data_IF_279366123910
#
_entry.id   IF_279366123910
#
_cell.length_a   1.000
_cell.length_b   1.000
_cell.length_c   1.000
_cell.angle_alpha   90.00
_cell.angle_beta   90.00
_cell.angle_gamma   90.00
#
_symmetry.space_group_name_H-M   'P 1'
#
loop_
_entity.id
_entity.type
_entity.pdbx_description
1 polymer ?
#
# COMPACT_ATOMS: atom_id res chain seq x y z
N UNK A 1 16.77 -6.51 10.46
CA UNK A 1 15.29 -6.30 10.27
C UNK A 1 14.95 -6.95 9.35
N UNK A 2 13.67 -6.57 8.77
CA UNK A 2 13.35 -6.76 7.36
C UNK A 2 12.88 -5.17 7.05
N UNK A 3 13.03 -4.62 5.91
CA UNK A 3 13.11 -3.57 5.13
C UNK A 3 12.17 -4.10 4.21
N UNK A 4 10.71 -3.12 4.58
CA UNK A 4 9.56 -3.38 3.60
C UNK A 4 10.12 -2.53 2.45
N UNK A 5 10.51 -1.91 2.17
CA UNK A 5 10.89 -0.58 0.94
C UNK A 5 11.80 -1.63 0.40
N UNK A 6 12.86 -1.95 0.82
CA UNK A 6 13.89 -2.04 0.29
C UNK A 6 13.31 -3.25 -0.95
N UNK A 7 13.47 -3.54 -2.55
CA UNK A 7 13.16 -4.04 -3.01
C UNK A 7 14.17 -5.91 -3.00
N UNK A 8 15.14 -5.62 -2.19
CA UNK A 8 16.07 -6.76 -2.13
C UNK A 8 15.67 -7.66 -1.24
N UNK A 9 14.92 -7.06 -0.41
CA UNK A 9 14.49 -8.13 0.43
C UNK A 9 12.56 -8.67 0.55
N UNK A 10 12.31 -8.40 -0.56
CA UNK A 10 11.45 -9.01 -1.07
C UNK A 10 11.59 -10.44 -1.30
N UNK A 11 13.02 -11.00 -1.74
CA UNK A 11 12.77 -12.45 -1.64
C UNK A 11 13.09 -13.55 -1.12
N UNK A 12 12.38 -12.76 0.43
CA UNK A 12 11.58 -13.44 2.17
C UNK A 12 10.26 -13.54 1.83
N UNK A 13 9.67 -13.22 1.09
CA UNK A 13 8.21 -13.95 0.71
C UNK A 13 7.93 -13.96 -0.18
N UNK A 14 6.97 -15.21 -0.72
CA UNK A 14 6.69 -16.07 -2.15
C UNK A 14 5.70 -14.76 -2.61
N UNK A 15 5.51 -14.46 -3.73
CA UNK A 15 4.78 -13.34 -4.45
C UNK A 15 3.64 -13.94 -4.69
N UNK A 16 2.71 -13.47 -4.32
CA UNK A 16 1.48 -13.42 -4.67
C UNK A 16 0.60 -14.52 -3.46
N UNK A 17 1.11 -14.78 -2.14
CA UNK A 17 0.63 -15.73 -1.36
C UNK A 17 -0.57 -15.54 -0.70
N UNK A 18 -0.92 -13.34 -0.43
CA UNK A 18 -1.45 -13.25 0.25
C UNK A 18 -3.38 -12.58 -0.14
N UNK A 19 -4.07 -13.33 0.04
CA UNK A 19 -5.44 -13.09 0.03
C UNK A 19 -6.11 -11.42 0.18
N UNK A 20 -5.49 -11.47 1.74
CA UNK A 20 -5.37 -10.21 2.12
C UNK A 20 -4.73 -9.37 2.77
N UNK A 21 -4.32 -8.09 2.31
CA UNK A 21 -3.60 -7.18 2.97
C UNK A 21 -3.90 -6.26 3.69
N UNK A 22 -3.61 -6.37 4.88
CA UNK A 22 -4.25 -5.05 6.23
C UNK A 22 -3.40 -3.69 6.54
N UNK A 23 -3.17 -2.66 5.87
CA UNK A 23 -2.40 -1.56 6.44
C UNK A 23 -2.89 -1.04 7.11
N UNK A 24 -2.24 -0.73 8.55
CA UNK A 24 -3.39 0.00 9.82
C UNK A 24 -2.67 1.28 10.46
N UNK A 25 -1.69 1.83 9.44
CA UNK A 25 -1.28 3.39 8.69
C UNK A 25 0.57 3.32 9.24
N UNK A 26 0.79 2.12 8.62
CA UNK A 26 2.17 1.96 7.70
C UNK A 26 2.18 2.76 6.36
N UNK A 27 1.18 2.83 5.60
CA UNK A 27 1.16 3.62 4.63
C UNK A 27 1.38 5.51 5.08
N UNK A 28 0.71 5.78 5.98
CA UNK A 28 0.52 7.34 6.66
C UNK A 28 1.58 7.34 7.25
N UNK A 29 2.71 6.64 7.70
CA UNK A 29 3.74 6.68 8.38
C UNK A 29 4.64 7.20 7.41
N UNK A 30 4.88 6.40 5.96
CA UNK A 30 5.61 6.34 5.30
C UNK A 30 5.39 7.96 4.38
N UNK A 31 4.32 8.27 4.43
CA UNK A 31 3.92 9.42 3.56
C UNK A 31 4.29 10.96 4.42
N UNK A 32 5.26 10.42 5.76
CA UNK A 32 5.58 11.62 6.81
C UNK A 32 6.54 12.14 6.02
N UNK A 33 7.75 11.20 5.32
CA UNK A 33 8.99 11.69 4.84
C UNK A 33 8.72 12.85 3.46
N UNK A 34 8.94 14.27 3.54
CA UNK A 34 8.44 14.90 3.02
C UNK A 34 9.38 14.65 1.09
N UNK A 35 10.79 14.34 2.12
CA UNK A 35 11.81 14.67 0.73
C UNK A 35 11.54 13.06 -0.24
N UNK A 36 11.09 12.15 0.15
CA UNK A 36 11.12 11.33 -0.58
C UNK A 36 10.00 10.41 -0.87
N UNK A 37 8.86 11.30 -0.98
CA UNK A 37 7.49 11.08 -0.19
C UNK A 37 6.69 10.01 -1.40
N UNK A 38 6.58 10.72 -3.17
CA UNK A 38 6.96 9.86 -3.99
C UNK A 38 7.11 8.70 -4.42
N UNK A 39 8.15 8.76 -4.30
CA UNK A 39 9.37 7.31 -4.13
C UNK A 39 9.42 6.28 -3.40
N UNK A 40 9.15 6.63 -2.05
CA UNK A 40 8.71 5.86 -1.15
C UNK A 40 6.95 5.49 -1.59
N UNK A 41 6.11 6.05 -1.61
CA UNK A 41 5.25 5.47 -1.85
C UNK A 41 4.85 4.69 -3.31
N UNK A 42 5.71 5.00 -4.01
CA UNK A 42 5.65 4.18 -5.38
C UNK A 42 6.57 2.84 -5.26
N UNK A 43 7.32 2.71 -4.38
CA UNK A 43 7.70 1.26 -3.55
C UNK A 43 6.89 0.71 -2.84
N UNK A 44 6.28 1.28 -1.78
CA UNK A 44 5.03 0.77 -1.08
C UNK A 44 4.26 0.05 -1.98
N UNK A 45 3.57 0.41 -3.06
CA UNK A 45 2.66 0.22 -3.89
C UNK A 45 3.15 -1.26 -4.98
N UNK A 46 4.35 -0.90 -4.88
CA UNK A 46 4.79 -2.10 -5.89
C UNK A 46 5.12 -3.21 -4.78
N UNK A 47 5.17 -3.28 -3.64
CA UNK A 47 5.13 -4.15 -2.88
C UNK A 47 4.22 -4.50 -2.39
N UNK A 48 2.75 -3.97 -2.33
CA UNK A 48 1.52 -4.80 -1.89
C UNK A 48 1.07 -5.40 -3.46
N UNK A 49 1.06 -4.84 -4.45
CA UNK A 49 0.97 -6.08 -5.48
C UNK A 49 1.92 -6.57 -5.71
N UNK A 50 3.23 -7.07 -5.13
CA UNK A 50 3.70 -8.35 -5.03
C UNK A 50 3.57 -9.40 -4.41
N UNK A 51 3.33 -8.35 -3.13
CA UNK A 51 2.26 -9.95 -2.27
C UNK A 51 0.92 -10.20 -2.07
N UNK A 52 -0.19 -9.47 -3.25
CA UNK A 52 -1.01 -9.15 -3.18
C UNK A 52 -1.76 -10.44 -4.01
N UNK A 53 -2.50 -11.58 -3.99
CA UNK A 53 -3.22 -12.27 -4.81
C UNK A 53 -3.69 -11.32 -5.97
N UNK A 54 -3.69 -11.46 -7.32
CA UNK A 54 -4.17 -11.37 -8.17
C UNK A 54 -6.32 -10.97 -7.94
N UNK A 55 -6.95 -11.68 -7.04
CA UNK A 55 -8.34 -11.66 -6.85
C UNK A 55 -7.86 -11.73 -4.95
N UNK A 56 -7.00 -10.78 -4.66
CA UNK A 56 -7.15 -10.70 -2.80
C UNK A 56 -7.88 -9.29 -2.80
N UNK A 57 -7.91 -8.41 -1.80
CA UNK A 57 -8.18 -7.35 -1.08
C UNK A 57 -7.30 -6.63 -0.18
N UNK A 58 -6.96 -5.24 -0.53
CA UNK A 58 -6.01 -4.70 -0.15
C UNK A 58 -7.10 -3.44 0.66
N UNK A 59 -7.15 -3.75 1.94
CA UNK A 59 -7.63 -2.50 3.09
C UNK A 59 -6.64 -1.57 3.62
N UNK A 60 -6.96 -0.89 3.29
CA UNK A 60 -6.08 0.68 4.07
C UNK A 60 -6.93 1.47 4.61
N UNK A 61 -6.15 1.38 6.21
CA UNK A 61 -7.09 2.27 7.31
C UNK A 61 -5.71 3.93 7.09
N UNK A 62 -6.16 5.02 6.56
CA UNK A 62 -5.54 6.11 6.71
C UNK A 62 -6.34 7.30 7.56
N UNK A 63 -5.80 8.12 8.00
CA UNK A 63 -6.10 9.28 8.78
C UNK A 63 -5.47 10.45 8.18
N UNK A 64 -4.32 10.24 7.58
CA UNK A 64 -3.97 11.56 6.62
C UNK A 64 -4.44 11.71 5.32
N UNK A 65 -4.82 11.34 4.69
CA UNK A 65 -5.35 11.47 3.43
C UNK A 65 -6.70 11.47 3.49
N UNK A 66 -7.53 12.53 2.69
CA UNK A 66 -8.62 12.18 2.07
C UNK A 66 -9.11 10.80 1.31
N UNK A 67 -10.13 10.63 0.50
CA UNK A 67 -10.50 9.61 -0.20
C UNK A 67 -9.96 9.89 -1.70
N UNK A 68 -9.72 11.11 -2.01
CA UNK A 68 -9.79 11.47 -3.25
C UNK A 68 -8.12 11.56 -3.53
N UNK A 69 -7.32 12.09 -2.30
CA UNK A 69 -5.65 12.04 -2.36
C UNK A 69 -5.31 10.73 -2.55
N UNK A 70 -6.10 9.65 -1.66
CA UNK A 70 -5.96 8.29 -2.07
C UNK A 70 -6.05 7.99 -3.27
N UNK A 71 -7.01 8.12 -3.77
CA UNK A 71 -7.20 7.33 -5.34
C UNK A 71 -6.13 7.82 -5.99
N UNK A 72 -6.08 9.45 -5.83
CA UNK A 72 -4.69 10.06 -6.99
C UNK A 72 -3.42 9.07 -7.19
N UNK A 73 -3.32 8.85 -5.49
CA UNK A 73 -1.94 7.92 -5.25
C UNK A 73 -2.00 7.04 -6.09
N UNK A 74 -3.34 6.37 -5.91
CA UNK A 74 -3.00 4.35 -6.31
C UNK A 74 -3.36 4.63 -8.06
N UNK A 75 -3.83 5.46 -8.54
CA UNK A 75 -3.89 6.05 -10.22
C UNK A 75 -3.04 5.50 -10.77
N UNK A 76 -3.52 4.61 -11.98
CA UNK A 76 -2.53 4.48 -12.85
C UNK A 76 -1.84 2.92 -12.33
N UNK A 77 -1.84 2.21 -10.72
CA UNK A 77 -1.88 0.93 -10.48
C UNK A 77 -2.73 -0.10 -10.76
N UNK A 78 -2.65 -1.46 -10.21
CA UNK A 78 -3.49 -2.24 -10.19
C UNK A 78 -4.59 -2.37 -9.59
N UNK A 79 -4.81 -1.61 -8.71
CA UNK A 79 -5.85 -1.82 -7.79
C UNK A 79 -6.99 -0.76 -8.19
N UNK A 80 -8.47 -1.77 -8.11
CA UNK A 80 -9.84 -1.05 -7.99
C UNK A 80 -9.87 -0.55 -6.60
N UNK A 81 -11.03 0.44 -6.97
CA UNK A 81 -11.38 0.62 -5.53
C UNK A 81 -12.59 0.33 -5.20
N UNK A 82 -12.68 -0.34 -4.44
CA UNK A 82 -14.17 -1.15 -4.28
C UNK A 82 -15.23 -0.30 -3.27
N UNK A 83 -14.51 0.28 -1.96
CA UNK A 83 -15.33 0.80 -1.08
C UNK A 83 -14.94 1.51 -0.38
N UNK A 84 -15.41 2.40 0.66
CA UNK A 84 -14.80 3.20 1.57
C UNK A 84 -16.17 2.44 2.87
N UNK A 85 -15.56 2.63 4.00
CA UNK A 85 -15.81 2.02 4.80
C UNK A 85 -15.70 3.62 6.23
N UNK A 86 -16.71 3.87 6.61
CA UNK A 86 -16.12 5.02 7.68
C UNK A 86 -17.43 4.80 8.92
N UNK A 87 -15.96 4.64 10.18
CA UNK A 87 -17.10 4.39 10.98
C UNK A 87 -17.34 5.84 11.63
N UNK A 88 -18.76 6.18 12.37
CA UNK A 88 -19.67 7.13 12.80
C UNK A 88 -19.10 7.12 14.34
#
# INVERSE_FOLDING_TARGET
>A
ALDFLNPSDQTKFCSKDFYVIIDKGTYDAICLDVEHIEEKRRQYIHQILNLLSSDGYFILFSCNWTKDELQKHFRGNLFFFLTEVSFL
#
